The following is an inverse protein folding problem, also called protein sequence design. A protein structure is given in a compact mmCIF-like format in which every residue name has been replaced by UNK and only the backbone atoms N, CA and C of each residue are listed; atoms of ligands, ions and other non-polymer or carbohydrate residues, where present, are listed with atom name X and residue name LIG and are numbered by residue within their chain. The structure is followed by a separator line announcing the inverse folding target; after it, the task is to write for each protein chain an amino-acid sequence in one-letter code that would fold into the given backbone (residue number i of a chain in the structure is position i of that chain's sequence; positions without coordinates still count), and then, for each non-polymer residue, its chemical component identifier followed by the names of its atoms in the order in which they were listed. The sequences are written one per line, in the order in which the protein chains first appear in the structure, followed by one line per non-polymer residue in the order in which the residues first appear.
data_IF_962369431920
#
_entry.id   IF_962369431920
#
_cell.length_a   1.000
_cell.length_b   1.000
_cell.length_c   1.000
_cell.angle_alpha   90.00
_cell.angle_beta   90.00
_cell.angle_gamma   90.00
#
_symmetry.space_group_name_H-M   'P 1'
#
loop_
_entity.id
_entity.type
_entity.pdbx_description
1 polymer ?
#
# COMPACT_ATOMS: atom_id res chain seq x y z
N UNK A 1 -4.29 2.66 10.03
CA UNK A 1 -4.53 4.32 9.10
C UNK A 1 -3.46 3.93 8.30
N UNK A 2 -3.49 4.64 7.11
CA UNK A 2 -2.50 4.36 6.24
C UNK A 2 -2.32 5.35 5.57
N UNK A 3 -0.95 6.55 5.47
CA UNK A 3 -1.02 7.73 4.81
C UNK A 3 0.13 7.47 4.29
N UNK A 4 0.18 7.78 2.90
CA UNK A 4 1.03 7.91 1.86
C UNK A 4 0.78 8.83 0.63
N UNK A 5 1.81 8.72 -0.10
CA UNK A 5 1.74 9.37 -1.53
C UNK A 5 0.63 9.36 -2.10
N UNK A 6 -0.62 9.64 -2.60
CA UNK A 6 -2.01 9.38 -3.42
C UNK A 6 -2.58 10.44 -4.12
N UNK A 7 -3.37 10.48 -4.70
CA UNK A 7 -4.65 11.41 -4.93
C UNK A 7 -5.15 11.87 -3.84
N UNK A 8 -6.29 12.91 -3.88
CA UNK A 8 -6.35 13.09 -3.04
C UNK A 8 -7.89 14.52 -3.21
N UNK A 9 -8.62 15.01 -2.64
CA UNK A 9 -9.47 15.76 -3.13
C UNK A 9 -9.07 17.38 -3.52
N UNK A 10 -8.10 17.58 -3.32
CA UNK A 10 -7.33 18.93 -3.64
C UNK A 10 -6.19 18.48 -4.95
N UNK A 11 -6.31 17.52 -5.41
CA UNK A 11 -5.04 16.77 -6.30
C UNK A 11 -4.12 16.36 -5.36
N UNK A 12 -2.78 16.19 -6.16
CA UNK A 12 -1.66 14.88 -5.30
C UNK A 12 -1.01 15.21 -3.75
N UNK A 13 -0.59 14.83 -3.38
CA UNK A 13 -0.13 15.07 -1.93
C UNK A 13 0.30 13.92 -1.59
N UNK A 14 2.20 13.73 -0.89
CA UNK A 14 3.27 12.59 -0.17
C UNK A 14 2.16 12.86 0.83
N UNK A 15 1.09 12.10 1.47
CA UNK A 15 0.71 12.39 2.74
C UNK A 15 1.76 11.36 3.81
N UNK A 16 2.09 12.37 5.06
CA UNK A 16 2.54 11.39 6.07
C UNK A 16 1.67 11.84 7.29
N UNK A 17 2.49 11.24 8.40
CA UNK A 17 2.64 11.38 10.01
C UNK A 17 2.76 12.54 10.21
N UNK A 18 3.09 13.89 9.38
CA UNK A 18 3.83 15.75 10.09
C UNK A 18 2.22 15.79 9.51
N UNK A 19 1.87 16.97 10.39
CA UNK A 19 0.82 18.00 10.50
C UNK A 19 0.32 18.80 9.49
N UNK A 20 1.76 18.78 8.67
CA UNK A 20 1.41 19.78 7.43
C UNK A 20 0.86 18.83 6.29
N UNK A 21 1.10 17.50 6.24
CA UNK A 21 1.07 16.41 5.03
C UNK A 21 -0.26 15.64 5.40
N UNK A 22 -0.12 15.38 6.51
CA UNK A 22 -2.26 15.25 7.02
C UNK A 22 -3.05 15.32 6.91
N UNK A 23 -3.66 15.69 5.66
CA UNK A 23 -4.91 15.88 5.52
C UNK A 23 -6.37 15.21 6.03
N UNK A 24 -6.29 14.04 6.84
CA UNK A 24 -7.27 13.31 6.34
C UNK A 24 -7.47 11.98 5.69
N UNK A 25 -6.74 12.26 4.59
CA UNK A 25 -6.77 11.53 3.10
C UNK A 25 -6.13 10.24 3.39
N UNK A 26 -7.01 8.97 3.57
CA UNK A 26 -6.01 7.97 3.86
C UNK A 26 -6.02 6.84 2.53
N UNK A 27 -4.80 6.28 2.26
CA UNK A 27 -4.61 5.42 1.26
C UNK A 27 -4.40 4.27 1.77
N UNK A 28 -5.30 2.99 0.97
CA UNK A 28 -5.09 1.77 1.26
C UNK A 28 -3.61 0.75 0.80
N UNK A 29 -3.10 1.27 0.14
CA UNK A 29 -1.83 0.57 -0.12
C UNK A 29 -0.75 1.26 0.86
N UNK A 30 -0.80 2.16 1.78
CA UNK A 30 -0.25 1.90 2.82
C UNK A 30 -0.18 0.91 3.89
N UNK A 31 -1.58 0.31 4.35
CA UNK A 31 -2.06 -0.53 5.13
C UNK A 31 -1.90 -1.66 4.20
N UNK A 32 -2.40 -2.01 2.97
CA UNK A 32 -2.22 -3.29 2.23
C UNK A 32 -0.99 -3.73 1.73
N UNK A 33 0.16 -2.84 2.08
CA UNK A 33 1.14 -3.02 1.25
C UNK A 33 2.01 -3.60 2.19
N UNK A 34 1.72 -3.01 3.46
CA UNK A 34 2.60 -3.42 4.90
C UNK A 34 2.04 -4.81 5.23
N UNK A 35 1.59 -5.73 4.60
CA UNK A 35 0.74 -6.88 5.14
C UNK A 35 2.28 -7.73 5.47
N UNK A 36 3.03 -7.99 4.89
CA UNK A 36 4.38 -9.20 5.51
C UNK A 36 4.87 -8.30 6.75
N UNK A 37 4.30 -7.02 7.16
CA UNK A 37 5.20 -6.12 8.36
C UNK A 37 4.14 -6.26 9.63
N UNK A 38 2.75 -5.81 9.15
CA UNK A 38 2.10 -5.95 10.06
C UNK A 38 0.70 -6.25 9.83
N UNK A 39 0.74 -7.37 9.86
CA UNK A 39 -0.43 -8.39 8.97
C UNK A 39 -1.78 -8.45 10.02
N UNK A 40 -1.75 -8.01 11.64
CA UNK A 40 -2.85 -8.04 12.09
C UNK A 40 -3.68 -7.09 11.80
N UNK A 41 -2.73 -5.88 11.85
CA UNK A 41 -3.41 -4.52 11.49
C UNK A 41 -3.38 -4.17 10.39
N UNK A 42 -2.96 -4.62 9.29
CA UNK A 42 -3.39 -4.77 8.05
C UNK A 42 -4.43 -5.58 7.53
N UNK A 43 -4.74 -6.46 8.09
CA UNK A 43 -5.79 -7.60 7.63
C UNK A 43 -6.85 -6.86 8.42
N UNK A 44 -7.04 -6.06 9.96
CA UNK A 44 -8.15 -5.06 10.37
C UNK A 44 -8.60 -4.25 9.62
N UNK A 45 -7.42 -3.56 8.55
CA UNK A 45 -7.66 -2.50 7.90
C UNK A 45 -8.60 -2.80 6.31
N UNK A 46 -7.71 -4.04 5.90
CA UNK A 46 -8.31 -4.62 4.84
C UNK A 46 -10.18 -4.61 4.67
N UNK A 47 -10.47 -5.61 6.08
CA UNK A 47 -11.81 -5.86 6.26
C UNK A 47 -12.46 -4.83 6.28
N UNK A 48 -12.15 -3.90 7.14
CA UNK A 48 -12.87 -2.26 7.19
C UNK A 48 -13.26 -1.74 6.09
N UNK A 49 -11.82 -1.51 5.05
CA UNK A 49 -12.06 -1.15 3.49
C UNK A 49 -12.85 -1.59 2.90
N UNK A 50 -12.74 -3.14 3.17
CA UNK A 50 -14.01 -4.01 2.31
C UNK A 50 -15.56 -3.86 2.97
N UNK A 51 -15.68 -4.10 4.00
CA UNK A 51 -16.99 -4.45 4.87
C UNK A 51 -17.64 -3.34 5.13
N UNK A 52 -16.93 -2.18 5.56
CA UNK A 52 -17.71 -1.01 5.72
C UNK A 52 -17.50 0.17 4.72
N UNK A 53 -16.21 0.64 3.50
CA UNK A 53 -15.92 1.58 2.90
C UNK A 53 -16.39 0.81 1.25
N UNK A 54 -16.73 -0.28 0.95
CA UNK A 54 -16.21 -1.37 -0.05
C UNK A 54 -17.53 -0.77 -1.47
N UNK A 55 -18.32 -0.21 -0.52
CA UNK A 55 -19.78 0.66 -2.01
C UNK A 55 -18.94 1.67 -2.68
N UNK A 56 -18.25 2.46 -1.81
CA UNK A 56 -17.69 3.36 -2.98
C UNK A 56 -15.97 2.99 -2.94
N UNK A 57 -15.00 2.58 -2.48
CA UNK A 57 -13.62 2.45 -2.53
C UNK A 57 -13.63 1.27 -3.09
N UNK A 58 -14.26 0.38 -3.07
CA UNK A 58 -13.61 -1.10 -4.35
C UNK A 58 -14.38 -1.04 -5.64
N UNK A 59 -13.71 -1.45 -6.85
CA UNK A 59 -13.74 -1.25 -7.32
C UNK A 59 -13.46 -2.71 -8.76
N UNK A 60 -13.65 -2.16 -10.26
CA UNK A 60 -12.96 -3.31 -11.14
C UNK A 60 -11.32 -4.01 -10.91
N UNK A 61 -10.74 -3.22 -10.18
CA UNK A 61 -9.08 -3.17 -10.20
C UNK A 61 -8.76 -3.24 -8.83
N UNK A 62 -9.99 -3.39 -7.43
CA UNK A 62 -9.64 -3.51 -6.48
C UNK A 62 -9.91 -2.53 -5.94
N UNK A 63 -9.21 -1.75 -4.46
CA UNK A 63 -9.57 -0.21 -4.02
C UNK A 63 -9.25 0.43 -4.30
N UNK A 64 -9.85 1.17 -4.85
CA UNK A 64 -9.30 2.61 -5.45
C UNK A 64 -8.33 3.64 -4.56
N UNK A 65 -7.52 4.88 -5.54
CA UNK A 65 -6.75 5.19 -4.63
C UNK A 65 -6.40 5.50 -3.37
N UNK A 66 -7.47 6.49 -2.96
CA UNK A 66 -7.61 7.01 -1.64
C UNK A 66 -9.26 7.55 -1.62
N UNK A 67 -9.25 7.57 0.20
CA UNK A 67 -10.78 8.61 0.07
C UNK A 67 -10.47 9.44 1.21
N UNK A 68 -11.19 10.32 1.42
CA UNK A 68 -11.32 11.79 2.92
C UNK A 68 -13.04 11.64 3.40
N UNK A 69 -12.95 10.77 4.64
CA UNK A 69 -14.66 11.21 5.33
C UNK A 69 -15.07 12.27 5.47
N UNK A 70 -14.13 13.25 6.36
CA UNK A 70 -13.97 14.69 6.29
C UNK A 70 -14.66 15.67 5.39
N UNK A 71 -14.35 15.04 4.31
CA UNK A 71 -14.28 16.04 3.03
C UNK A 71 -15.37 15.01 2.10
N UNK A 72 -15.91 13.78 2.46
CA UNK A 72 -17.17 13.00 1.72
C UNK A 72 -16.38 13.38 0.22
N UNK A 73 -15.19 12.53 0.34
CA UNK A 73 -14.50 12.43 -0.91
C UNK A 73 -13.77 11.00 -1.16
N UNK A 74 -14.27 9.91 -2.63
CA UNK A 74 -13.64 9.15 -2.75
C UNK A 74 -12.44 9.53 -3.82
N UNK A 75 -11.36 8.85 -4.40
CA UNK A 75 -10.48 8.96 -5.29
C UNK A 75 -11.65 8.35 -6.61
N UNK A 76 -11.23 8.97 -7.92
CA UNK A 76 -11.86 8.25 -9.26
C UNK A 76 -11.21 7.73 -9.83
N UNK A 77 -9.71 7.41 -9.38
CA UNK A 77 -8.54 6.39 -9.94
C UNK A 77 -8.12 5.72 -9.05
N UNK A 78 -7.31 4.66 -9.98
CA UNK A 78 -6.41 3.53 -9.76
C UNK A 78 -4.99 4.21 -10.23
N UNK A 79 -4.46 4.37 -9.17
CA UNK A 79 -3.00 4.95 -9.26
C UNK A 79 -2.32 3.15 -9.55
N UNK A 80 -1.73 3.04 -10.64
CA UNK A 80 -0.53 2.04 -10.86
C UNK A 80 0.45 1.41 -10.02
N UNK A 81 1.29 2.68 -9.51
CA UNK A 81 2.13 2.63 -8.50
C UNK A 81 1.50 2.21 -7.40
N UNK A 82 0.58 2.34 -6.58
CA UNK A 82 -0.72 1.83 -5.34
C UNK A 82 -0.86 0.60 -5.35
N UNK A 83 -1.67 0.46 -6.47
CA UNK A 83 -1.91 -0.58 -6.87
C UNK A 83 -1.31 -2.18 -6.55
N UNK A 84 -0.11 -1.88 -7.49
CA UNK A 84 1.18 -3.23 -7.34
C UNK A 84 1.66 -3.55 -6.01
N UNK A 85 2.05 -2.71 -5.33
CA UNK A 85 2.46 -3.18 -3.68
C UNK A 85 1.65 -3.41 -3.03
N UNK A 86 -0.10 -3.32 -3.13
CA UNK A 86 -0.90 -4.12 -2.25
C UNK A 86 -0.95 -5.66 -2.86
N UNK A 87 -1.10 -6.40 -3.98
CA UNK A 87 -0.44 -7.48 -4.84
C UNK A 87 0.43 -8.22 -4.19
N UNK A 88 1.42 -7.51 -4.44
CA UNK A 88 2.91 -7.59 -4.73
C UNK A 88 3.13 -8.15 -3.21
N UNK A 89 2.77 -7.14 -2.26
CA UNK A 89 3.26 -7.99 -0.65
C UNK A 89 2.05 -8.55 -0.45
N UNK A 90 0.60 -8.17 -0.27
CA UNK A 90 0.19 -9.63 -0.19
C UNK A 90 0.53 -10.95 -0.75
N UNK A 91 0.95 -11.13 -1.72
CA UNK A 91 1.89 -12.56 -2.43
C UNK A 91 2.76 -12.54 -1.35
N UNK A 92 3.46 -11.79 -1.27
CA UNK A 92 4.99 -11.76 -0.14
C UNK A 92 4.95 -12.45 1.22
N UNK A 93 3.64 -11.78 1.65
CA UNK A 93 3.30 -11.96 2.96
C UNK A 93 2.62 -13.67 3.10
N UNK A 94 1.91 -14.20 2.04
CA UNK A 94 1.24 -15.39 1.95
C UNK A 94 2.55 -16.51 2.15
N UNK A 95 3.45 -16.50 0.81
CA UNK A 95 4.44 -17.34 0.38
C UNK A 95 5.66 -17.01 -0.07
N UNK A 96 5.84 -15.92 0.55
CA UNK A 96 7.08 -15.03 -0.33
C UNK A 96 7.75 -15.41 -1.91
N UNK A 97 6.27 -15.72 -2.55
CA UNK A 97 6.74 -15.47 -4.38
C UNK A 97 8.05 -14.64 -4.93
N UNK A 98 7.59 -13.69 -4.85
CA UNK A 98 8.20 -11.89 -5.05
C UNK A 98 9.54 -12.06 -4.92
N UNK A 99 9.90 -12.22 -3.76
CA UNK A 99 10.95 -12.39 -2.87
C UNK A 99 12.08 -13.60 -2.67
N UNK A 100 11.44 -14.22 -2.97
CA UNK A 100 12.07 -15.49 -3.18
C UNK A 100 12.71 -15.67 -5.18
N UNK A 101 11.45 -15.20 -5.68
CA UNK A 101 11.97 -15.08 -7.44
C UNK A 101 13.17 -14.25 -7.46
N UNK A 102 13.05 -12.77 -6.95
CA UNK A 102 13.94 -11.08 -6.63
C UNK A 102 15.54 -12.30 -6.29
N UNK A 103 15.45 -12.88 -5.22
CA UNK A 103 16.99 -13.07 -4.32
C UNK A 103 17.43 -14.51 -5.20
N UNK A 104 16.45 -14.62 -5.81
CA UNK A 104 17.21 -16.15 -6.66
C UNK A 104 18.37 -15.89 -7.39
N UNK A 105 17.90 -14.85 -7.87
CA UNK A 105 19.18 -14.16 -9.25
C UNK A 105 20.37 -13.90 -9.08
N UNK A 106 21.35 -14.40 -9.67
CA UNK A 106 22.69 -14.32 -9.29
C UNK A 106 23.44 -12.94 -8.98
N UNK A 107 22.65 -12.05 -10.29
CA UNK A 107 23.10 -10.78 -9.79
C UNK A 107 22.82 -10.39 -8.83
N UNK A 108 21.58 -10.55 -8.55
CA UNK A 108 20.94 -10.19 -7.09
C UNK A 108 22.15 -10.56 -5.81
N UNK A 109 22.42 -11.61 -6.01
CA UNK A 109 22.85 -12.10 -4.81
C UNK A 109 24.10 -11.97 -4.66
N UNK A 110 25.02 -11.60 -6.30
CA UNK A 110 26.44 -11.39 -6.54
C UNK A 110 26.03 -9.70 -5.58
N UNK A 111 25.33 -8.76 -6.11
CA UNK A 111 25.16 -7.69 -5.56
C UNK A 111 25.09 -7.13 -3.83
N UNK A 112 24.21 -8.55 -3.07
CA UNK A 112 23.55 -8.36 -1.93
C UNK A 112 25.18 -8.84 -1.37
N UNK A 113 25.66 -9.51 -1.66
CA UNK A 113 26.80 -10.00 -1.53
C UNK A 113 28.06 -8.86 -1.13
N UNK A 114 27.83 -7.80 -1.77
CA UNK A 114 28.77 -6.64 -2.02
C UNK A 114 28.61 -5.68 -0.94
N UNK A 115 27.24 -5.61 -0.90
CA UNK A 115 26.88 -4.34 -0.16
C UNK A 115 26.02 -4.78 0.72
N UNK A 116 25.74 -5.76 1.26
CA UNK A 116 25.08 -5.82 2.52
C UNK A 116 25.52 -6.89 3.29
N UNK A 117 26.61 -7.33 3.08
CA UNK A 117 27.47 -8.33 3.72
C UNK A 117 27.33 -7.78 5.29
N UNK A 118 26.50 -8.68 6.43
CA UNK A 118 26.86 -8.36 7.91
C UNK A 118 28.41 -9.07 7.96
N UNK A 119 28.79 -8.44 8.99
CA UNK A 119 30.16 -8.85 9.47
C UNK A 119 29.61 -10.44 10.69
#
# INVERSE_FOLDING_TARGET
MGLTASDNYKGYLAHDPSQKNDNGTITPTAALGAMPYTPKESMKALKHFYYNKGKNLWGIYGFKDAYNETENWVSEIYMGLNQAPIVVMIENHRTGLLWNLFMSHPDIKKMSNSLFKNE
#
